data_IF_921305742159
#
_entry.id   IF_921305742159
#
_cell.length_a   1.000
_cell.length_b   1.000
_cell.length_c   1.000
_cell.angle_alpha   90.00
_cell.angle_beta   90.00
_cell.angle_gamma   90.00
#
_symmetry.space_group_name_H-M   'P 1'
#
loop_
_entity.id
_entity.type
_entity.pdbx_description
1 polymer ?
#
# COMPACT_ATOMS: atom_id res chain seq x y z
N UNK A 1 16.40 -40.54 42.52
CA UNK A 1 16.47 -41.26 41.51
C UNK A 1 15.13 -40.30 40.73
N UNK A 2 15.18 -39.47 40.01
CA UNK A 2 13.97 -38.53 39.48
C UNK A 2 13.79 -39.66 38.20
N UNK A 3 12.44 -39.45 38.51
CA UNK A 3 11.45 -40.42 37.55
C UNK A 3 11.11 -38.71 36.01
N UNK A 4 11.66 -38.53 35.30
CA UNK A 4 11.10 -37.83 34.42
C UNK A 4 10.05 -38.61 33.15
N UNK A 5 8.77 -37.34 33.32
CA UNK A 5 7.77 -38.38 32.73
C UNK A 5 7.98 -38.09 30.96
N UNK A 6 7.94 -39.06 30.35
CA UNK A 6 8.04 -39.39 28.60
C UNK A 6 6.97 -38.31 27.97
N UNK A 7 6.83 -37.59 27.68
CA UNK A 7 5.99 -36.38 26.81
C UNK A 7 5.60 -37.11 25.69
N UNK A 8 4.56 -37.67 25.48
CA UNK A 8 4.07 -38.15 23.97
C UNK A 8 3.62 -37.23 23.56
N UNK A 9 4.56 -37.02 21.84
CA UNK A 9 4.24 -36.13 20.83
C UNK A 9 3.07 -36.85 19.88
N UNK A 10 1.76 -36.17 20.29
CA UNK A 10 0.52 -36.08 19.90
C UNK A 10 0.54 -35.87 18.23
N UNK A 11 0.91 -36.20 17.45
CA UNK A 11 0.94 -35.87 15.75
C UNK A 11 -0.06 -35.87 15.51
N UNK A 12 -0.73 -34.32 15.18
CA UNK A 12 -1.74 -34.25 14.55
C UNK A 12 -2.01 -34.77 12.87
N UNK A 13 -3.08 -35.39 13.25
CA UNK A 13 -3.30 -35.64 11.53
C UNK A 13 -3.58 -34.91 10.43
N UNK A 14 -3.73 -33.65 10.64
CA UNK A 14 -4.35 -32.24 9.67
C UNK A 14 -2.60 -31.80 9.20
N UNK A 15 -1.74 -32.39 9.60
CA UNK A 15 -0.52 -32.10 9.11
C UNK A 15 -0.36 -32.63 7.96
N UNK A 16 0.02 -33.93 7.97
CA UNK A 16 0.28 -34.60 6.44
C UNK A 16 -0.35 -34.22 5.37
N UNK A 17 -1.83 -34.11 5.38
CA UNK A 17 -2.61 -33.48 4.32
C UNK A 17 -1.92 -32.37 2.97
N UNK A 18 -1.29 -31.25 3.95
CA UNK A 18 -0.75 -30.22 3.45
C UNK A 18 0.36 -30.19 2.81
N UNK A 19 1.45 -31.12 3.53
CA UNK A 19 2.62 -31.23 2.44
C UNK A 19 2.58 -31.74 1.16
N UNK A 20 1.79 -32.91 0.84
CA UNK A 20 1.52 -33.62 -0.07
C UNK A 20 0.90 -32.66 -1.45
N UNK A 21 0.18 -31.85 -1.04
CA UNK A 21 -0.35 -30.38 -2.52
C UNK A 21 0.47 -29.71 -2.59
N UNK A 22 1.34 -29.00 -1.32
CA UNK A 22 2.51 -28.34 -1.72
C UNK A 22 3.59 -28.99 -2.54
N UNK A 23 3.48 -30.01 -2.41
CA UNK A 23 4.97 -30.97 -3.10
C UNK A 23 4.16 -30.83 -4.58
N UNK A 24 3.02 -31.08 -5.17
CA UNK A 24 2.94 -31.09 -6.30
C UNK A 24 2.48 -30.07 -7.10
N UNK A 25 2.25 -28.78 -6.01
CA UNK A 25 1.81 -27.63 -6.85
C UNK A 25 3.58 -26.97 -7.23
N UNK A 26 4.47 -27.15 -6.32
CA UNK A 26 6.03 -27.04 -6.83
C UNK A 26 6.24 -27.46 -8.00
N UNK A 27 5.74 -29.06 -8.30
CA UNK A 27 6.70 -29.38 -9.41
C UNK A 27 5.56 -29.33 -10.55
N UNK A 28 4.49 -28.89 -10.57
CA UNK A 28 3.70 -28.51 -11.51
C UNK A 28 4.20 -27.04 -11.97
N UNK A 29 4.82 -26.22 -11.17
CA UNK A 29 5.49 -24.99 -11.54
C UNK A 29 7.09 -25.06 -12.27
N UNK A 30 7.86 -26.24 -11.73
CA UNK A 30 9.00 -26.75 -12.60
C UNK A 30 8.71 -26.90 -13.86
N UNK A 31 8.19 -27.90 -13.98
CA UNK A 31 7.29 -28.34 -15.59
C UNK A 31 7.20 -27.30 -16.20
N UNK A 32 6.14 -26.55 -15.86
CA UNK A 32 5.63 -25.03 -16.53
C UNK A 32 6.83 -24.21 -17.01
N UNK A 33 7.78 -23.80 -16.15
CA UNK A 33 8.63 -23.18 -16.39
C UNK A 33 9.94 -23.98 -17.08
N UNK A 34 10.08 -25.19 -17.21
CA UNK A 34 10.90 -25.93 -18.79
C UNK A 34 9.80 -25.74 -19.91
N UNK A 35 8.55 -25.96 -20.26
CA UNK A 35 8.01 -25.83 -20.67
C UNK A 35 8.08 -24.17 -21.76
N UNK A 36 7.87 -23.17 -20.88
CA UNK A 36 8.00 -21.76 -21.74
C UNK A 36 9.30 -21.84 -22.05
N UNK A 37 10.35 -22.04 -21.54
CA UNK A 37 11.71 -22.06 -21.53
C UNK A 37 11.89 -22.94 -23.37
N UNK A 38 11.45 -23.65 -23.02
CA UNK A 38 11.28 -24.70 -24.43
C UNK A 38 10.61 -24.10 -25.27
N UNK A 39 9.43 -23.19 -25.50
CA UNK A 39 8.78 -22.84 -26.65
C UNK A 39 9.56 -21.44 -26.89
N UNK A 40 9.73 -21.01 -25.90
CA UNK A 40 10.52 -19.94 -26.79
C UNK A 40 12.28 -20.39 -27.44
N UNK A 41 12.95 -20.71 -26.84
CA UNK A 41 13.91 -21.62 -27.89
C UNK A 41 13.59 -22.23 -29.16
N UNK A 42 12.39 -22.44 -29.25
CA UNK A 42 11.78 -23.18 -30.74
C UNK A 42 11.47 -22.39 -31.30
N UNK A 43 10.63 -21.26 -30.99
CA UNK A 43 10.28 -19.91 -31.44
C UNK A 43 11.36 -19.24 -31.91
N UNK A 44 12.96 -18.57 -31.27
CA UNK A 44 14.05 -18.12 -31.67
C UNK A 44 14.69 -18.86 -32.43
N UNK A 45 14.56 -20.32 -32.82
CA UNK A 45 15.29 -20.71 -33.81
C UNK A 45 14.56 -20.97 -35.23
N UNK A 46 13.20 -21.26 -34.80
CA UNK A 46 11.75 -21.21 -36.13
C UNK A 46 11.74 -19.80 -36.57
N UNK A 47 12.74 -19.00 -36.01
CA UNK A 47 12.29 -17.28 -36.31
C UNK A 47 13.19 -17.12 -37.63
N UNK A 48 14.25 -17.83 -37.69
CA UNK A 48 14.80 -17.66 -38.97
C UNK A 48 14.50 -18.47 -40.35
N UNK A 49 13.57 -18.90 -40.19
CA UNK A 49 13.13 -20.12 -41.42
C UNK A 49 11.68 -20.04 -41.29
N UNK A 50 11.41 -19.83 -42.61
CA UNK A 50 9.92 -19.79 -43.00
C UNK A 50 8.94 -21.51 -42.97
N UNK A 51 10.12 -22.38 -43.10
CA UNK A 51 9.53 -23.52 -42.52
C UNK A 51 9.07 -23.76 -41.37
N UNK A 52 10.08 -23.89 -40.51
CA UNK A 52 10.55 -24.25 -39.46
C UNK A 52 9.42 -23.35 -38.28
N UNK A 53 9.17 -22.10 -39.00
CA UNK A 53 7.71 -21.12 -37.91
C UNK A 53 6.59 -22.37 -38.32
N UNK A 54 6.50 -22.72 -39.91
CA UNK A 54 4.90 -23.46 -39.97
C UNK A 54 5.04 -25.08 -39.51
N UNK A 55 6.27 -25.78 -39.45
CA UNK A 55 6.42 -26.84 -38.77
C UNK A 55 6.05 -27.03 -37.10
N UNK A 56 6.52 -25.53 -36.67
CA UNK A 56 6.28 -25.47 -34.95
C UNK A 56 5.11 -25.02 -35.33
N UNK A 57 4.12 -24.54 -35.62
CA UNK A 57 2.72 -23.96 -35.40
C UNK A 57 1.77 -25.52 -35.86
N UNK A 58 2.39 -25.88 -36.55
CA UNK A 58 1.29 -27.35 -37.05
C UNK A 58 1.73 -28.01 -35.48
N UNK A 59 2.76 -28.35 -35.14
CA UNK A 59 2.82 -29.02 -34.18
C UNK A 59 2.24 -28.55 -32.88
N UNK A 60 2.21 -27.41 -32.76
CA UNK A 60 1.35 -26.81 -31.52
C UNK A 60 0.03 -27.25 -32.08
N UNK A 61 -0.53 -26.95 -33.39
CA UNK A 61 -1.90 -26.57 -33.50
C UNK A 61 -2.66 -28.50 -33.68
N UNK A 62 -1.88 -29.40 -33.44
CA UNK A 62 -1.84 -31.01 -33.52
C UNK A 62 -2.11 -31.40 -31.69
N UNK A 63 -0.97 -30.96 -31.08
CA UNK A 63 -1.20 -30.58 -29.58
C UNK A 63 -2.15 -29.78 -28.89
N UNK A 64 -2.64 -28.72 -29.83
CA UNK A 64 -3.87 -27.84 -28.96
C UNK A 64 -5.10 -28.97 -29.27
N UNK A 65 -5.09 -29.38 -29.85
CA UNK A 65 -5.88 -30.34 -30.41
C UNK A 65 -6.07 -31.81 -29.75
N UNK A 66 -5.23 -32.00 -29.26
CA UNK A 66 -4.83 -33.49 -28.23
C UNK A 66 -5.49 -32.69 -26.72
N UNK A 67 -5.06 -31.72 -26.52
CA UNK A 67 -5.54 -31.24 -25.14
C UNK A 67 -7.02 -30.61 -24.78
N UNK A 68 -7.26 -29.75 -26.33
CA UNK A 68 -8.34 -29.57 -26.15
C UNK A 68 -10.03 -29.92 -27.40
N UNK A 69 -9.40 -30.53 -27.79
CA UNK A 69 -10.30 -31.40 -29.16
C UNK A 69 -10.86 -30.49 -30.17
N UNK A 70 -11.67 -29.81 -31.41
CA UNK A 70 -12.26 -29.01 -31.95
C UNK A 70 -12.21 -27.54 -31.00
N UNK A 71 -12.82 -27.51 -29.59
CA UNK A 71 -13.04 -26.72 -29.05
C UNK A 71 -11.63 -25.39 -28.60
N UNK A 72 -11.38 -25.09 -29.33
CA UNK A 72 -9.95 -24.11 -28.81
C UNK A 72 -10.20 -23.58 -27.58
N UNK A 73 -10.14 -23.53 -26.22
CA UNK A 73 -10.16 -23.04 -25.01
C UNK A 73 -10.03 -21.51 -25.48
N UNK A 74 -11.01 -20.73 -25.70
CA UNK A 74 -10.75 -18.79 -25.18
C UNK A 74 -10.21 -18.82 -24.19
N UNK A 75 -8.86 -19.16 -23.87
CA UNK A 75 -8.38 -18.73 -22.49
C UNK A 75 -9.33 -18.15 -21.86
N UNK A 76 -10.19 -18.60 -20.95
CA UNK A 76 -10.96 -18.14 -19.83
C UNK A 76 -10.02 -17.05 -18.84
N UNK A 77 -9.83 -15.90 -19.44
CA UNK A 77 -9.45 -14.98 -19.14
C UNK A 77 -9.59 -14.85 -17.99
N UNK A 78 -9.26 -15.12 -16.19
CA UNK A 78 -9.59 -15.62 -15.65
C UNK A 78 -10.27 -13.86 -15.28
N UNK A 79 -11.86 -13.84 -14.99
CA UNK A 79 -12.33 -12.72 -14.69
C UNK A 79 -11.92 -12.21 -13.57
N UNK A 80 -11.15 -10.65 -13.91
CA UNK A 80 -10.24 -10.05 -12.94
C UNK A 80 -10.37 -9.77 -11.73
N UNK A 81 -11.59 -9.90 -11.51
CA UNK A 81 -12.05 -10.52 -9.95
C UNK A 81 -11.55 -11.70 -9.24
N UNK A 82 -11.81 -12.76 -9.91
CA UNK A 82 -11.44 -14.28 -9.76
C UNK A 82 -9.88 -14.31 -9.83
N UNK A 83 -9.04 -13.67 -10.73
CA UNK A 83 -7.89 -13.61 -10.75
C UNK A 83 -7.22 -13.06 -9.49
N UNK A 84 -8.14 -11.98 -8.80
CA UNK A 84 -7.74 -11.18 -7.59
C UNK A 84 -7.96 -12.05 -6.51
N UNK A 85 -9.05 -12.63 -6.36
CA UNK A 85 -9.01 -13.87 -5.57
C UNK A 85 -8.32 -14.94 -5.07
N UNK A 86 -7.97 -15.30 -6.40
CA UNK A 86 -6.75 -16.45 -6.58
C UNK A 86 -5.74 -15.59 -5.97
N UNK A 87 -5.19 -14.99 -5.90
CA UNK A 87 -4.35 -14.09 -6.10
C UNK A 87 -4.08 -13.99 -4.48
N UNK A 88 -4.96 -14.01 -3.69
CA UNK A 88 -5.27 -13.32 -1.97
C UNK A 88 -5.49 -14.81 -1.49
N UNK A 89 -6.23 -15.78 -2.26
CA UNK A 89 -6.74 -16.99 -1.37
C UNK A 89 -8.15 -16.95 -1.03
N UNK A 90 -8.63 -15.34 -1.13
CA UNK A 90 -10.22 -14.91 -0.23
C UNK A 90 -11.06 -14.74 -1.11
N UNK A 91 -12.52 -14.83 -1.24
CA UNK A 91 -13.16 -14.25 -2.00
C UNK A 91 -13.52 -12.57 -1.52
N UNK A 92 -14.00 -12.02 -2.82
CA UNK A 92 -14.11 -10.64 -2.14
C UNK A 92 -15.63 -10.75 -1.57
N UNK A 93 -14.96 -9.68 -0.60
CA UNK A 93 -16.32 -9.38 0.39
C UNK A 93 -17.06 -8.89 -0.50
N UNK A 94 -19.08 -9.17 0.19
CA UNK A 94 -20.31 -8.37 -0.97
C UNK A 94 -19.77 -7.02 -0.06
N UNK A 95 -19.86 -6.91 0.89
CA UNK A 95 -19.58 -5.46 1.99
C UNK A 95 -18.43 -4.94 2.41
N UNK A 96 -17.67 -3.65 1.71
CA UNK A 96 -16.71 -3.32 1.77
C UNK A 96 -16.97 -1.66 2.52
N UNK A 97 -16.71 -1.85 4.05
CA UNK A 97 -16.94 -0.64 4.57
C UNK A 97 -15.43 0.08 4.96
N UNK A 98 -15.40 1.34 3.98
CA UNK A 98 -14.23 2.39 3.72
C UNK A 98 -14.14 3.30 4.87
N UNK A 99 -13.70 3.79 5.72
CA UNK A 99 -13.52 4.11 6.74
C UNK A 99 -12.38 5.69 6.43
N UNK A 100 -12.71 6.63 6.27
CA UNK A 100 -11.62 7.93 5.75
C UNK A 100 -10.55 7.52 6.53
N UNK A 101 -9.65 8.50 6.14
CA UNK A 101 -7.98 8.41 6.58
C UNK A 101 -8.63 9.04 7.62
N UNK A 102 -7.71 8.67 9.10
CA UNK A 102 -7.58 9.56 10.27
C UNK A 102 -6.91 10.97 9.77
N UNK A 103 -7.70 12.24 10.06
CA UNK A 103 -7.05 13.37 9.88
C UNK A 103 -6.25 13.67 10.67
N UNK A 104 -4.55 13.70 9.73
CA UNK A 104 -3.45 13.78 10.86
C UNK A 104 -3.40 15.45 10.98
N UNK A 105 -3.16 16.16 11.76
CA UNK A 105 -2.52 17.07 11.93
C UNK A 105 -1.22 17.46 11.85
N UNK A 106 -1.31 18.13 10.19
CA UNK A 106 0.50 18.23 9.57
C UNK A 106 0.90 19.73 10.02
N UNK A 107 2.11 20.00 9.81
CA UNK A 107 2.40 21.70 10.05
C UNK A 107 1.45 22.56 9.14
N UNK A 108 1.10 22.04 7.87
CA UNK A 108 0.29 22.64 6.68
C UNK A 108 -1.21 23.25 7.50
N UNK A 109 -1.60 21.74 8.47
CA UNK A 109 -3.17 21.33 8.76
C UNK A 109 -3.80 22.26 10.30
N UNK A 110 -3.31 23.71 10.52
CA UNK A 110 -2.94 24.39 11.77
C UNK A 110 -4.63 25.18 11.64
N UNK A 111 -5.34 24.70 12.63
CA UNK A 111 -6.86 25.12 12.74
C UNK A 111 -8.10 25.69 11.69
N UNK A 112 -8.84 25.72 12.22
CA UNK A 112 -10.30 25.60 11.27
C UNK A 112 -10.20 26.37 9.96
N UNK A 113 -8.98 27.36 9.84
CA UNK A 113 -9.15 28.60 8.76
C UNK A 113 -7.61 27.77 7.35
N UNK A 114 -7.12 26.38 7.81
CA UNK A 114 -6.50 26.05 7.08
C UNK A 114 -4.82 26.43 7.41
N UNK A 115 -4.29 27.31 8.15
CA UNK A 115 -3.24 27.82 8.22
C UNK A 115 -2.26 27.05 8.69
N UNK A 116 -0.56 27.54 8.72
CA UNK A 116 0.02 26.81 9.08
C UNK A 116 0.68 26.95 10.63
N UNK A 117 0.59 25.82 11.17
CA UNK A 117 0.89 26.06 12.87
C UNK A 117 2.02 26.47 13.03
N UNK A 118 2.13 28.10 13.28
CA UNK A 118 3.43 28.87 14.06
C UNK A 118 4.10 27.82 15.50
N UNK A 119 5.43 27.93 15.24
CA UNK A 119 6.16 27.60 16.50
C UNK A 119 5.85 28.24 17.18
N UNK A 120 6.60 28.35 18.49
CA UNK A 120 6.62 28.83 20.17
C UNK A 120 7.79 30.16 19.41
N UNK A 121 8.61 29.80 18.65
CA UNK A 121 10.01 30.63 18.07
C UNK A 121 8.91 31.79 17.22
N UNK A 122 8.13 31.04 16.41
CA UNK A 122 7.85 32.25 15.59
C UNK A 122 6.70 33.55 16.31
N UNK A 123 5.85 32.57 17.05
CA UNK A 123 5.14 33.01 17.92
C UNK A 123 5.97 34.55 18.45
N UNK A 124 6.76 34.21 19.35
CA UNK A 124 7.57 35.10 19.94
C UNK A 124 8.07 36.32 18.87
N UNK A 125 8.81 35.97 18.36
CA UNK A 125 9.55 36.55 17.06
C UNK A 125 8.18 37.76 16.63
N UNK A 126 7.22 37.18 16.24
CA UNK A 126 6.16 38.18 15.54
C UNK A 126 5.65 39.17 16.55
N UNK A 127 5.53 38.65 18.23
CA UNK A 127 5.35 39.32 18.91
C UNK A 127 6.15 40.54 19.32
N UNK A 128 7.63 40.29 19.45
CA UNK A 128 8.71 40.81 19.49
C UNK A 128 8.76 42.04 18.45
N UNK A 129 8.62 41.46 16.91
CA UNK A 129 8.28 42.90 15.83
C UNK A 129 7.19 43.62 15.53
N UNK A 130 6.18 43.26 16.75
CA UNK A 130 5.22 44.44 16.48
C UNK A 130 5.56 45.81 16.85
N UNK A 131 5.53 46.72 15.71
CA UNK A 131 5.58 48.34 16.33
C UNK A 131 4.84 48.78 17.85
N UNK A 132 5.96 50.06 18.13
CA UNK A 132 5.64 50.30 19.22
C UNK A 132 4.59 51.31 18.44
N UNK A 133 3.77 51.83 19.19
CA UNK A 133 2.41 52.38 18.77
C UNK A 133 2.04 53.18 20.17
N UNK A 134 1.49 54.54 20.16
CA UNK A 134 1.32 55.78 21.31
C UNK A 134 -0.04 55.26 21.88
N UNK A 135 -0.12 54.73 23.16
CA UNK A 135 -0.67 54.30 23.74
C UNK A 135 -1.89 55.27 24.51
N UNK A 136 -3.41 55.57 24.04
CA UNK A 136 -4.21 57.14 24.08
C UNK A 136 -4.27 57.29 25.45
N UNK A 137 -4.18 56.00 26.62
CA UNK A 137 -4.10 56.74 28.01
C UNK A 137 -3.14 57.44 28.54
N UNK A 138 -1.60 56.63 28.44
CA UNK A 138 -0.45 57.07 28.97
C UNK A 138 0.22 58.47 28.12
N UNK A 139 -0.01 58.32 26.80
CA UNK A 139 0.86 58.99 25.54
C UNK A 139 2.46 58.64 25.31
N UNK A 140 2.57 57.49 25.96
CA UNK A 140 3.79 57.16 25.81
C UNK A 140 3.78 56.07 24.76
N UNK A 141 4.92 55.62 23.87
CA UNK A 141 5.22 54.72 22.97
C UNK A 141 5.71 53.54 23.03
N UNK A 142 4.92 52.36 23.17
CA UNK A 142 5.32 50.82 23.87
C UNK A 142 4.36 49.86 23.07
N UNK A 143 4.40 48.92 23.56
CA UNK A 143 3.86 47.76 23.44
C UNK A 143 2.19 47.31 23.60
N UNK A 144 1.76 48.50 24.13
CA UNK A 144 0.44 48.55 24.52
C UNK A 144 -0.47 49.12 24.38
N UNK A 145 -1.71 48.78 24.32
CA UNK A 145 -2.89 50.29 24.57
C UNK A 145 -3.34 50.48 25.28
N UNK A 146 -3.93 51.62 25.47
CA UNK A 146 -4.89 52.19 26.37
C UNK A 146 -5.83 51.34 27.17
N UNK A 147 -6.32 49.58 26.47
CA UNK A 147 -6.82 48.36 27.06
C UNK A 147 -6.20 47.80 27.97
N UNK A 148 -4.78 47.65 27.82
CA UNK A 148 -4.00 47.16 28.35
C UNK A 148 -2.59 48.33 29.12
N UNK A 149 -3.18 49.17 29.24
CA UNK A 149 -2.52 50.16 30.13
C UNK A 149 -2.41 49.91 31.24
N UNK A 150 -1.09 49.54 31.72
CA UNK A 150 -1.28 49.69 33.67
C UNK A 150 -1.11 50.60 34.28
N UNK A 151 -0.79 51.68 33.79
CA UNK A 151 -0.92 53.24 34.40
C UNK A 151 -2.60 53.15 35.02
N UNK A 152 -3.11 53.92 36.11
CA UNK A 152 -4.32 54.03 36.08
C UNK A 152 -4.53 55.31 35.82
N UNK A 153 -5.76 55.74 35.76
CA UNK A 153 -6.28 56.95 35.19
C UNK A 153 -5.77 58.16 36.14
N UNK A 154 -4.89 59.01 35.91
CA UNK A 154 -4.71 60.23 36.24
C UNK A 154 -3.56 60.25 37.13
N UNK A 155 -2.84 60.84 37.27
CA UNK A 155 -2.62 61.77 36.99
C UNK A 155 -2.00 63.20 35.87
N UNK A 156 -1.81 63.85 35.10
CA UNK A 156 -1.49 65.05 34.56
C UNK A 156 -1.37 66.08 35.86
N UNK A 157 -0.11 66.16 36.15
CA UNK A 157 0.67 67.43 36.46
C UNK A 157 1.28 67.92 35.09
N UNK A 158 0.73 68.98 35.68
CA UNK A 158 0.96 70.22 34.76
C UNK A 158 2.40 70.49 34.70
#
# INVERSE_FOLDING_TARGET
MEMFDEAQVHNDPSEESSTSADSQIDAKRAVATKLHSLYFHLFQRAQSNADDMFALFDGMEELSHKLFGDTVPSVSSMGKAQSIENLYGLARPSVVTVHPPNVVSTKGSGSTSGKRIQSSLEKAIILQNKPKRRCAKCREMGHHDARNCGREKGKSTM
#
